data_IF_650353303691
#
_entry.id   IF_650353303691
#
_cell.length_a   1.000
_cell.length_b   1.000
_cell.length_c   1.000
_cell.angle_alpha   90.00
_cell.angle_beta   90.00
_cell.angle_gamma   90.00
#
_symmetry.space_group_name_H-M   'P 1'
#
loop_
_entity.id
_entity.type
_entity.pdbx_description
1 polymer ?
#
# COMPACT_ATOMS: atom_id res chain seq x y z
N UNK A 1 7.80 13.62 7.14
CA UNK A 1 7.82 13.43 7.92
C UNK A 1 6.39 13.18 8.72
N UNK A 2 5.21 14.19 8.21
CA UNK A 2 3.90 14.68 8.83
C UNK A 2 3.26 13.87 8.50
N UNK A 3 2.54 13.23 6.58
CA UNK A 3 2.10 12.26 6.18
C UNK A 3 2.56 11.39 6.89
N UNK A 4 3.45 10.30 6.87
CA UNK A 4 3.79 9.07 7.77
C UNK A 4 3.36 8.89 9.33
N UNK A 5 3.40 9.63 9.67
CA UNK A 5 2.53 10.27 11.23
C UNK A 5 0.94 9.66 11.32
N UNK A 6 0.89 10.53 10.58
CA UNK A 6 -0.55 10.62 10.10
C UNK A 6 -1.38 9.10 9.30
N UNK A 7 -0.65 8.71 8.47
CA UNK A 7 -0.63 7.20 7.81
C UNK A 7 -0.83 6.36 9.40
N UNK A 8 0.49 6.06 10.37
CA UNK A 8 0.22 5.82 11.55
C UNK A 8 -0.96 5.51 12.26
N UNK A 9 -1.00 6.71 13.53
CA UNK A 9 -2.07 7.28 13.51
C UNK A 9 -3.77 7.18 13.30
N UNK A 10 -4.03 6.89 11.51
CA UNK A 10 -5.23 7.08 11.22
C UNK A 10 -5.59 5.40 10.95
N UNK A 11 -4.81 4.67 11.38
CA UNK A 11 -5.19 2.96 11.18
C UNK A 11 -4.70 2.71 12.60
N UNK A 12 -4.25 3.15 13.31
CA UNK A 12 -3.33 2.45 14.87
C UNK A 12 -2.84 1.81 14.67
N UNK A 13 -1.65 1.77 13.60
CA UNK A 13 -0.98 0.67 13.63
C UNK A 13 0.28 0.92 14.33
N UNK A 14 0.91 0.00 15.23
CA UNK A 14 2.08 0.54 15.74
C UNK A 14 3.51 0.79 15.49
N UNK A 15 4.61 1.69 15.83
CA UNK A 15 5.28 2.25 15.35
C UNK A 15 6.36 1.30 14.61
N UNK A 16 6.46 0.26 14.96
CA UNK A 16 7.14 -0.97 14.11
C UNK A 16 6.96 -0.78 12.77
N UNK A 17 5.54 -0.07 12.11
CA UNK A 17 5.27 -0.53 10.78
C UNK A 17 5.58 1.14 9.85
N UNK A 18 6.59 1.66 10.87
CA UNK A 18 6.87 2.81 10.36
C UNK A 18 7.68 2.98 8.77
N UNK A 19 9.18 2.32 8.56
CA UNK A 19 9.27 2.09 7.89
C UNK A 19 8.79 1.77 6.64
N UNK A 20 7.30 1.32 6.32
CA UNK A 20 6.21 1.03 5.47
C UNK A 20 5.69 2.08 5.26
N UNK A 21 5.32 2.57 6.33
CA UNK A 21 4.28 3.99 6.13
C UNK A 21 5.30 4.99 5.63
N UNK A 22 6.45 5.53 5.84
CA UNK A 22 7.34 6.08 5.24
C UNK A 22 7.34 5.67 3.61
N UNK A 23 7.70 4.40 3.02
CA UNK A 23 7.69 4.22 1.73
C UNK A 23 6.50 4.45 1.18
N UNK A 24 5.23 4.45 1.87
CA UNK A 24 3.65 4.80 1.02
C UNK A 24 3.73 5.51 1.08
N UNK A 25 3.84 6.75 1.57
CA UNK A 25 4.41 8.19 1.80
C UNK A 25 4.89 8.94 0.68
N UNK A 26 6.18 8.27 0.84
CA UNK A 26 7.02 9.00 -0.65
C UNK A 26 6.45 8.10 -2.03
N UNK A 27 5.62 7.01 -2.06
CA UNK A 27 5.01 6.92 -2.85
C UNK A 27 3.98 7.50 -3.29
N UNK A 28 3.01 7.50 -2.42
CA UNK A 28 2.05 8.50 -2.53
C UNK A 28 1.91 10.39 -3.21
N UNK A 29 3.15 10.93 -2.56
CA UNK A 29 3.65 12.28 -3.02
C UNK A 29 3.90 11.95 -3.99
N UNK A 30 5.39 10.49 -4.73
CA UNK A 30 5.27 10.82 -6.09
C UNK A 30 4.34 11.11 -7.25
N UNK A 31 3.02 10.12 -6.80
CA UNK A 31 1.62 10.31 -7.77
C UNK A 31 1.40 11.29 -7.63
N UNK A 32 1.51 12.26 -6.43
CA UNK A 32 0.45 13.84 -5.95
C UNK A 32 0.90 14.80 -7.15
N UNK A 33 0.29 15.75 -7.46
CA UNK A 33 0.48 16.95 -8.30
C UNK A 33 1.69 18.28 -7.44
N UNK A 34 2.54 18.26 -7.83
CA UNK A 34 3.58 19.13 -7.11
C UNK A 34 3.10 20.59 -7.93
N UNK A 35 3.15 21.89 -6.64
CA UNK A 35 2.78 23.07 -6.97
C UNK A 35 3.83 23.81 -7.86
N UNK A 36 5.46 23.23 -7.61
CA UNK A 36 6.38 23.67 -8.40
C UNK A 36 6.19 22.87 -9.74
N UNK A 37 5.62 21.99 -9.92
CA UNK A 37 5.55 21.60 -11.28
C UNK A 37 4.26 22.14 -11.74
N UNK A 38 3.80 22.99 -11.97
CA UNK A 38 2.81 23.31 -12.58
C UNK A 38 1.56 22.48 -12.60
N UNK A 39 1.03 21.59 -11.45
CA UNK A 39 0.23 20.84 -11.36
C UNK A 39 0.52 19.20 -12.03
N UNK A 40 1.79 19.15 -12.56
CA UNK A 40 2.24 18.07 -12.92
C UNK A 40 2.92 16.92 -11.47
N UNK A 41 3.00 15.81 -11.63
CA UNK A 41 3.41 14.88 -10.39
C UNK A 41 4.62 14.51 -10.47
N UNK A 42 5.36 14.11 -9.70
CA UNK A 42 6.92 13.87 -10.11
C UNK A 42 7.25 12.70 -10.44
N UNK A 43 6.36 11.94 -10.54
CA UNK A 43 6.49 10.74 -11.24
C UNK A 43 5.94 11.46 -12.95
N UNK A 44 5.70 11.92 -13.11
CA UNK A 44 5.21 12.48 -14.46
C UNK A 44 6.72 13.50 -15.11
N UNK A 45 7.02 14.13 -14.03
CA UNK A 45 8.21 14.96 -14.36
C UNK A 45 9.42 14.08 -14.54
N UNK A 46 9.71 12.60 -14.45
CA UNK A 46 10.67 11.80 -14.48
C UNK A 46 10.22 10.78 -15.71
N UNK A 47 9.37 10.40 -15.63
CA UNK A 47 9.01 9.32 -16.92
C UNK A 47 7.82 9.96 -18.36
N UNK A 48 7.58 11.17 -17.89
CA UNK A 48 6.93 12.03 -19.02
C UNK A 48 5.92 11.09 -19.20
N UNK A 49 5.02 10.51 -18.10
CA UNK A 49 3.98 9.73 -18.37
C UNK A 49 3.22 9.67 -17.01
N UNK A 50 1.95 10.00 -17.12
CA UNK A 50 0.95 10.12 -16.37
C UNK A 50 0.86 8.68 -14.77
N UNK A 51 1.23 8.32 -13.78
CA UNK A 51 1.08 7.59 -12.61
C UNK A 51 -0.50 7.44 -12.88
N UNK A 52 -0.43 5.72 -13.02
CA UNK A 52 -1.84 5.16 -12.51
C UNK A 52 -2.13 5.00 -11.58
N UNK A 53 -3.57 5.73 -10.85
CA UNK A 53 -3.79 5.64 -9.44
C UNK A 53 -4.95 4.86 -9.02
N UNK A 54 -5.40 4.16 -10.36
CA UNK A 54 -6.27 2.95 -9.53
C UNK A 54 -6.01 1.93 -8.94
N UNK A 55 -4.81 1.43 -8.78
CA UNK A 55 -4.19 0.42 -7.67
C UNK A 55 -4.23 1.11 -6.45
N UNK A 56 -4.14 2.18 -6.35
CA UNK A 56 -4.15 2.77 -4.69
C UNK A 56 -4.91 2.09 -3.88
N UNK A 57 -4.68 1.95 -2.82
CA UNK A 57 -5.38 1.57 -1.52
C UNK A 57 -5.03 2.31 -0.31
N UNK A 58 -6.11 2.78 0.23
CA UNK A 58 -5.52 3.34 1.92
C UNK A 58 -4.56 2.32 2.69
N UNK A 59 -3.57 2.89 2.72
CA UNK A 59 -2.63 2.30 4.00
C UNK A 59 -3.18 1.84 5.30
N UNK A 60 -3.45 0.76 5.81
CA UNK A 60 -3.50 -0.11 6.88
C UNK A 60 -5.28 -0.32 6.95
N UNK A 61 -5.51 -0.69 5.22
CA UNK A 61 -6.53 -1.12 5.08
C UNK A 61 -6.95 -2.80 5.08
N UNK A 62 -8.38 -2.98 5.94
CA UNK A 62 -8.09 -4.28 5.14
C UNK A 62 -8.12 -5.28 3.36
N UNK A 63 -7.15 -6.56 3.53
CA UNK A 63 -6.76 -7.02 2.49
C UNK A 63 -7.23 -8.35 2.51
N UNK A 64 -7.66 -8.80 1.81
CA UNK A 64 -8.03 -10.33 1.89
C UNK A 64 -6.80 -11.36 0.43
N UNK A 65 -5.53 -12.25 1.47
CA UNK A 65 -5.25 -12.73 -0.26
C UNK A 65 -6.20 -14.37 -0.34
N UNK A 66 -6.37 -14.68 -1.26
CA UNK A 66 -6.48 -16.14 -1.75
C UNK A 66 -5.78 -16.65 -1.42
N UNK A 67 -5.94 -18.36 -0.53
CA UNK A 67 -5.16 -18.95 -0.34
C UNK A 67 -5.43 -19.87 -1.94
N UNK A 68 -3.77 -20.30 -2.42
CA UNK A 68 -4.39 -21.11 -3.14
C UNK A 68 -4.11 -22.90 -2.90
N UNK A 69 -4.77 -23.35 -2.81
CA UNK A 69 -4.34 -24.93 -2.23
C UNK A 69 -5.40 -25.52 -3.64
N UNK A 70 -4.69 -27.36 -3.37
CA UNK A 70 -4.66 -28.02 -4.70
C UNK A 70 -6.34 -28.24 -3.84
N UNK A 71 -6.46 -28.93 -2.53
CA UNK A 71 -6.82 -29.65 -1.90
C UNK A 71 -8.05 -29.61 -0.98
N UNK A 72 -8.50 -28.11 -1.28
CA UNK A 72 -9.32 -27.31 -0.41
C UNK A 72 -11.03 -28.24 -0.67
N UNK A 73 -11.70 -28.41 0.99
CA UNK A 73 -12.76 -28.84 0.86
C UNK A 73 -13.70 -27.16 0.75
N UNK A 74 -14.79 -28.35 0.19
CA UNK A 74 -16.00 -27.10 -0.21
C UNK A 74 -16.57 -26.00 0.74
N UNK A 75 -16.52 -26.38 1.73
CA UNK A 75 -16.62 -25.20 3.25
C UNK A 75 -15.14 -24.22 3.59
N UNK A 76 -14.05 -24.70 3.24
CA UNK A 76 -13.09 -24.58 3.83
C UNK A 76 -12.52 -23.00 3.53
N UNK A 77 -12.12 -21.99 4.66
CA UNK A 77 -11.76 -20.67 4.32
C UNK A 77 -10.47 -20.17 2.77
N UNK A 78 -11.25 -19.42 1.70
CA UNK A 78 -9.96 -19.69 1.14
C UNK A 78 -9.29 -18.28 0.77
N UNK A 79 -9.60 -17.69 1.79
CA UNK A 79 -8.91 -15.86 1.85
C UNK A 79 -8.14 -16.09 3.31
N UNK A 80 -7.09 -15.34 3.16
CA UNK A 80 -6.38 -15.34 4.76
C UNK A 80 -6.73 -13.29 4.84
N UNK A 81 -6.96 -13.33 6.09
CA UNK A 81 -7.68 -11.66 6.47
C UNK A 81 -6.45 -11.07 6.72
N UNK A 82 -6.17 -9.92 6.16
CA UNK A 82 -4.74 -9.12 6.61
C UNK A 82 -5.04 -7.67 6.27
N UNK A 83 -3.40 -6.97 6.19
CA UNK A 83 -3.64 -5.67 6.54
C UNK A 83 -2.84 -4.94 5.27
N UNK A 84 -3.24 -3.69 4.34
CA UNK A 84 -2.23 -3.56 3.31
C UNK A 84 -1.09 -2.63 4.30
N UNK A 85 -0.15 -2.61 3.75
CA UNK A 85 1.39 -1.64 4.38
C UNK A 85 1.96 -1.04 3.60
N UNK A 86 2.50 -1.66 2.48
CA UNK A 86 2.77 -0.71 0.80
C UNK A 86 2.97 -1.30 -0.41
N UNK A 87 3.04 -0.63 -1.50
CA UNK A 87 3.68 -1.21 -2.72
C UNK A 87 4.69 -1.71 -3.00
N UNK A 88 5.20 -2.53 -3.51
CA UNK A 88 6.62 -3.15 -4.04
C UNK A 88 6.15 -2.17 -5.00
N UNK A 89 8.07 -2.52 -5.20
CA UNK A 89 9.03 -1.32 -6.30
C UNK A 89 8.88 -2.06 -7.23
N UNK A 90 8.99 -2.05 -8.65
CA UNK A 90 9.16 -2.83 -9.79
C UNK A 90 7.69 -3.51 -9.91
N UNK A 91 6.76 -3.66 -9.41
CA UNK A 91 5.57 -4.92 -9.46
C UNK A 91 4.29 -4.34 -9.41
N UNK A 92 3.46 -4.90 -9.57
CA UNK A 92 1.99 -4.64 -9.38
C UNK A 92 1.56 -5.10 -7.99
N UNK A 93 2.19 -5.48 -7.09
CA UNK A 93 2.66 -6.29 -5.85
C UNK A 93 2.15 -5.11 -4.76
N UNK A 94 1.55 -5.86 -3.83
CA UNK A 94 1.45 -5.18 -2.19
C UNK A 94 2.06 -6.04 -0.84
N UNK A 95 2.91 -5.40 -0.15
CA UNK A 95 3.77 -6.25 0.85
C UNK A 95 1.71 -6.26 2.18
N UNK A 96 1.93 -7.07 2.10
CA UNK A 96 0.35 -7.30 3.06
C UNK A 96 0.67 -7.77 4.50
N UNK A 97 0.18 -7.71 5.46
CA UNK A 97 0.84 -7.96 6.67
C UNK A 97 -0.30 -9.27 7.56
N UNK A 98 -0.27 -9.83 7.94
CA UNK A 98 -1.25 -10.73 8.79
C UNK A 98 -0.80 -10.92 10.60
N UNK A 99 -1.60 -10.44 10.99
CA UNK A 99 -2.14 -9.82 12.30
C UNK A 99 -1.81 -11.40 13.17
N UNK A 100 -2.57 -12.63 12.71
CA UNK A 100 -2.30 -13.89 13.54
C UNK A 100 -1.19 -14.49 13.07
N UNK A 101 -0.01 -14.60 12.16
CA UNK A 101 0.82 -15.32 12.13
C UNK A 101 1.89 -14.38 12.33
N UNK A 102 2.07 -13.80 13.70
CA UNK A 102 3.13 -12.73 14.47
C UNK A 102 4.45 -13.37 14.71
#
# INVERSE_FOLDING_TARGET
>A
MAITCSLLKAKRLPGEFWGEAVMTAVYLLNCSPAKSLTGKTLYEAWHDRKPSVHHLRTFGCLAYIKIVKLNMKKLEDRSLKTIFLRYETGSKAYWIYDPVEK
#
